data_IF_652496178840
#
_entry.id   IF_652496178840
#
_cell.length_a   1.000
_cell.length_b   1.000
_cell.length_c   1.000
_cell.angle_alpha   90.00
_cell.angle_beta   90.00
_cell.angle_gamma   90.00
#
_symmetry.space_group_name_H-M   'P 1'
#
loop_
_entity.id
_entity.type
_entity.pdbx_description
1 polymer ?
#
# COMPACT_ATOMS: atom_id res chain seq x y z
N UNK A 1 -24.63 9.36 15.77
CA UNK A 1 -23.17 10.28 15.89
C UNK A 1 -22.21 9.11 15.18
N UNK A 2 -21.98 10.01 14.35
CA UNK A 2 -20.74 9.64 12.41
C UNK A 2 -19.43 9.74 13.31
N UNK A 3 -19.09 8.24 13.25
CA UNK A 3 -18.00 8.01 13.18
C UNK A 3 -16.79 9.03 13.04
N UNK A 4 -15.70 9.76 13.89
CA UNK A 4 -15.10 10.89 13.30
C UNK A 4 -13.76 9.85 12.65
N UNK A 5 -14.02 8.61 11.59
CA UNK A 5 -13.14 8.19 10.68
C UNK A 5 -12.34 9.45 9.85
N UNK A 6 -11.00 9.82 9.79
CA UNK A 6 -10.62 10.43 9.09
C UNK A 6 -10.86 11.96 8.75
N UNK A 7 -10.25 12.45 9.81
CA UNK A 7 -9.12 13.98 10.28
C UNK A 7 -8.38 13.57 8.09
N UNK A 8 -8.58 15.03 7.77
CA UNK A 8 -7.58 15.53 6.62
C UNK A 8 -6.33 15.61 7.00
N UNK A 9 -5.64 14.73 6.50
CA UNK A 9 -4.53 14.38 7.12
C UNK A 9 -3.65 13.19 7.17
N UNK A 10 -4.68 12.37 7.67
CA UNK A 10 -4.31 11.03 7.64
C UNK A 10 -4.14 10.00 6.77
N UNK A 11 -4.15 10.05 5.57
CA UNK A 11 -4.82 9.05 4.42
C UNK A 11 -3.14 8.61 4.14
N UNK A 12 -2.91 6.89 4.39
CA UNK A 12 -2.02 6.30 3.98
C UNK A 12 -2.02 5.87 2.74
N UNK A 13 -1.10 5.77 2.43
CA UNK A 13 -1.22 5.05 0.44
C UNK A 13 -0.62 3.67 0.64
N UNK A 14 -1.08 2.50 0.03
CA UNK A 14 -0.79 1.54 -0.19
C UNK A 14 -0.53 1.10 -1.77
N UNK A 15 0.77 0.81 -2.04
CA UNK A 15 0.84 0.18 -2.92
C UNK A 15 1.59 -1.14 -3.22
N UNK A 16 1.40 -2.01 -4.05
CA UNK A 16 2.21 -3.77 -4.30
C UNK A 16 2.44 -3.54 -5.85
N UNK A 17 3.99 -3.87 -5.49
CA UNK A 17 4.48 -4.37 -7.13
C UNK A 17 5.20 -5.75 -7.54
N UNK A 18 4.71 -6.32 -8.25
CA UNK A 18 5.72 -8.05 -8.62
C UNK A 18 6.92 -7.06 -8.85
N UNK A 19 8.45 -7.87 -8.70
CA UNK A 19 9.54 -7.38 -8.67
C UNK A 19 10.19 -8.08 -9.92
N UNK A 20 9.57 -8.80 -10.82
CA UNK A 20 9.60 -8.55 -12.16
C UNK A 20 8.27 -8.14 -12.71
N UNK A 21 7.84 -7.23 -12.58
CA UNK A 21 6.95 -6.21 -13.23
C UNK A 21 7.69 -5.23 -13.92
N UNK A 22 7.16 -4.99 -15.70
CA UNK A 22 8.05 -3.76 -15.93
C UNK A 22 8.07 -2.58 -15.44
N UNK A 23 6.62 -2.64 -14.42
CA UNK A 23 7.32 -1.05 -13.27
C UNK A 23 7.44 -0.98 -12.12
N UNK A 24 8.02 -2.34 -11.91
CA UNK A 24 8.75 -2.43 -10.26
C UNK A 24 9.53 -0.88 -10.12
N UNK A 25 10.35 -0.54 -10.95
CA UNK A 25 11.41 0.34 -11.34
C UNK A 25 10.63 1.56 -11.10
N UNK A 26 9.42 2.00 -11.55
CA UNK A 26 8.42 3.21 -11.34
C UNK A 26 7.80 3.03 -9.91
N UNK A 27 7.63 2.08 -9.65
CA UNK A 27 7.25 1.85 -8.33
C UNK A 27 8.05 2.32 -7.05
N UNK A 28 9.04 1.90 -6.90
CA UNK A 28 10.58 2.45 -6.38
C UNK A 28 10.17 3.65 -6.32
N UNK A 29 10.50 4.11 -7.42
CA UNK A 29 10.78 5.89 -7.49
C UNK A 29 9.81 6.68 -6.97
N UNK A 30 8.49 5.73 -7.52
CA UNK A 30 7.08 6.46 -6.36
C UNK A 30 7.23 6.77 -5.49
N UNK A 31 7.55 5.68 -4.59
CA UNK A 31 7.95 5.23 -3.12
C UNK A 31 9.22 6.26 -2.33
N UNK A 32 9.98 5.97 -2.96
CA UNK A 32 11.18 7.30 -2.64
C UNK A 32 10.60 8.66 -2.91
N UNK A 33 9.92 9.21 -3.83
CA UNK A 33 9.09 10.50 -4.07
C UNK A 33 8.05 10.56 -2.24
N UNK A 34 7.58 9.41 -2.33
CA UNK A 34 6.66 9.57 -1.32
C UNK A 34 7.54 9.69 0.16
N UNK A 35 8.92 9.16 0.27
CA UNK A 35 9.41 9.61 1.37
C UNK A 35 10.07 11.00 1.15
N UNK A 36 10.45 11.88 0.45
CA UNK A 36 10.90 12.90 0.10
C UNK A 36 9.90 13.83 0.59
N UNK A 37 8.75 13.58 -0.09
CA UNK A 37 7.61 14.37 0.22
C UNK A 37 6.60 14.14 1.35
N UNK A 38 7.45 13.32 2.38
CA UNK A 38 7.05 12.98 3.57
C UNK A 38 5.38 12.66 3.72
N UNK A 39 5.23 11.86 2.66
CA UNK A 39 3.78 11.47 2.16
C UNK A 39 3.81 9.60 3.01
N UNK A 40 2.65 9.71 3.86
CA UNK A 40 2.83 8.23 4.49
C UNK A 40 2.08 7.25 3.70
N UNK A 41 3.02 6.04 3.47
CA UNK A 41 2.84 5.01 2.21
C UNK A 41 3.77 3.53 2.94
N UNK A 42 2.92 2.57 2.11
CA UNK A 42 3.62 1.08 2.36
C UNK A 42 3.36 0.66 1.11
N UNK A 43 4.26 0.19 0.67
CA UNK A 43 5.09 -0.71 -0.43
C UNK A 43 5.08 -2.09 -0.03
N UNK A 44 4.89 -2.89 -0.92
CA UNK A 44 5.32 -4.40 -0.53
C UNK A 44 5.49 -4.72 -1.89
N UNK A 45 6.67 -5.20 -2.06
CA UNK A 45 7.39 -5.80 -3.11
C UNK A 45 7.84 -6.97 -3.26
N UNK A 46 7.49 -8.02 -4.06
CA UNK A 46 6.85 -9.42 -3.77
C UNK A 46 7.37 -10.18 -5.04
N UNK A 47 7.85 -11.39 -5.15
CA UNK A 47 8.13 -12.02 -6.63
C UNK A 47 6.73 -12.32 -7.41
N UNK A 48 6.79 -11.75 -8.49
CA UNK A 48 5.57 -11.61 -9.66
C UNK A 48 5.61 -10.42 -10.82
N UNK A 49 4.97 -11.00 -11.81
CA UNK A 49 4.89 -9.87 -12.95
C UNK A 49 3.28 -8.92 -13.03
N UNK A 50 3.54 -8.52 -14.27
CA UNK A 50 2.23 -7.92 -15.30
C UNK A 50 0.99 -8.79 -15.24
N UNK A 51 0.54 -9.28 -14.08
CA UNK A 51 -0.67 -10.82 -14.46
C UNK A 51 -1.56 -10.73 -12.77
N UNK A 52 -2.62 -11.09 -13.56
CA UNK A 52 -3.88 -11.15 -12.86
C UNK A 52 -3.91 -12.52 -11.49
N UNK A 53 -2.87 -13.23 -11.60
CA UNK A 53 -2.29 -14.07 -11.01
C UNK A 53 -1.89 -13.41 -9.80
N UNK A 54 -0.96 -12.43 -9.82
CA UNK A 54 -0.29 -11.29 -8.78
C UNK A 54 -1.79 -10.52 -8.77
N UNK A 55 -2.17 -9.75 -9.21
CA UNK A 55 -3.17 -8.81 -8.51
C UNK A 55 -4.49 -9.72 -7.35
N UNK A 56 -5.00 -10.63 -8.01
CA UNK A 56 -5.54 -11.82 -6.70
C UNK A 56 -5.09 -11.80 -5.71
N UNK A 57 -3.33 -11.93 -5.40
CA UNK A 57 -2.98 -12.50 -4.15
C UNK A 57 -2.50 -10.87 -3.47
N UNK A 58 -2.26 -9.71 -4.58
CA UNK A 58 -1.86 -8.64 -4.13
C UNK A 58 -3.18 -7.76 -2.77
N UNK A 59 -4.83 -8.14 -3.81
CA UNK A 59 -6.05 -7.52 -3.28
C UNK A 59 -6.15 -8.29 -2.08
N UNK A 60 -6.10 -9.41 -1.78
CA UNK A 60 -5.53 -10.41 -0.28
C UNK A 60 -5.07 -9.60 0.71
N UNK A 61 -3.82 -9.48 0.14
CA UNK A 61 -3.18 -8.23 1.02
C UNK A 61 -3.32 -7.10 1.32
N UNK A 62 -4.04 -6.26 0.47
CA UNK A 62 -4.54 -5.31 0.88
C UNK A 62 -5.61 -5.02 1.92
N UNK A 63 -6.70 -5.63 1.56
CA UNK A 63 -7.99 -6.42 1.90
C UNK A 63 -7.36 -6.71 4.16
N UNK A 64 -6.45 -7.46 4.20
CA UNK A 64 -6.01 -7.68 5.09
C UNK A 64 -5.61 -6.18 5.96
N UNK A 65 -4.38 -5.42 5.08
CA UNK A 65 -3.94 -4.24 5.97
C UNK A 65 -4.99 -3.35 5.85
N UNK A 66 -6.31 -2.98 5.31
CA UNK A 66 -7.02 -2.17 5.86
C UNK A 66 -8.10 -2.20 6.48
N UNK A 67 -8.37 -3.68 6.73
CA UNK A 67 -8.97 -4.46 7.93
C UNK A 67 -8.34 -4.52 8.96
N UNK A 68 -7.41 -4.23 9.17
CA UNK A 68 -6.25 -4.04 10.38
C UNK A 68 -6.20 -2.41 10.74
N UNK A 69 -5.89 -1.63 9.63
CA UNK A 69 -6.60 -0.24 9.58
C UNK A 69 -8.08 0.48 10.14
N UNK A 70 -9.13 -0.14 9.53
CA UNK A 70 -10.53 -0.39 10.11
C UNK A 70 -10.69 -0.61 11.43
N UNK A 71 -10.12 -1.68 12.42
CA UNK A 71 -10.15 -1.95 13.67
C UNK A 71 -8.82 -1.49 14.66
N UNK A 72 -7.93 -0.11 13.86
CA UNK A 72 -7.31 0.79 14.63
C UNK A 72 -5.95 -0.28 15.35
N UNK A 73 -5.85 -1.59 14.89
CA UNK A 73 -5.09 -2.57 15.33
C UNK A 73 -3.46 -2.26 14.47
N UNK A 74 -2.62 -1.51 15.21
CA UNK A 74 -1.62 -1.11 14.82
C UNK A 74 -0.71 -1.56 13.46
N UNK A 75 -0.21 -1.01 12.69
CA UNK A 75 0.29 -2.13 12.13
C UNK A 75 2.12 -2.03 11.06
N UNK A 76 2.09 -1.14 12.89
CA UNK A 76 3.91 -0.79 12.58
C UNK A 76 4.56 0.14 12.15
N UNK A 77 3.69 1.02 11.98
CA UNK A 77 4.07 2.27 11.46
C UNK A 77 3.87 3.63 12.11
#
# INVERSE_FOLDING_TARGET
>A
MLNPAFKAGDKLLLATCGSQDYYANSTLNFAKRCEELKIPHVLIMSPGAHTWKYWKFAVEQHLFIYSRMAENKGLGY
#
